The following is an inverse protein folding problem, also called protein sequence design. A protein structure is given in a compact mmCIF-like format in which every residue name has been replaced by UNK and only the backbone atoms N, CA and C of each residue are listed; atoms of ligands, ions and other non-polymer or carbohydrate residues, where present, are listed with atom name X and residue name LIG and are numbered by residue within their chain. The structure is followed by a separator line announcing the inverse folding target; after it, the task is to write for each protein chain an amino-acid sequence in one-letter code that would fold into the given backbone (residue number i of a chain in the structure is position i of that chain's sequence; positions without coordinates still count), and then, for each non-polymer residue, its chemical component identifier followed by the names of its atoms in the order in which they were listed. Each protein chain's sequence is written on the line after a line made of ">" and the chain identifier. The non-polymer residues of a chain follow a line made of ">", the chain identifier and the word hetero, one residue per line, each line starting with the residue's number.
data_IF_614469082310
#
_entry.id   IF_614469082310
#
_cell.length_a   1.000
_cell.length_b   1.000
_cell.length_c   1.000
_cell.angle_alpha   90.00
_cell.angle_beta   90.00
_cell.angle_gamma   90.00
#
_symmetry.space_group_name_H-M   'P 1'
#
loop_
_entity.id
_entity.type
_entity.pdbx_description
1 polymer ?
#
# COMPACT_ATOMS: atom_id res chain seq x y z
N UNK A 1 6.80 -22.24 12.46
CA UNK A 1 6.54 -21.31 11.38
C UNK A 1 7.51 -22.80 10.41
N UNK A 2 8.31 -23.42 10.60
CA UNK A 2 8.35 -24.74 9.37
C UNK A 2 7.08 -25.28 8.91
N UNK A 3 6.33 -25.90 10.26
CA UNK A 3 5.25 -26.61 10.04
C UNK A 3 4.31 -26.03 9.20
N UNK A 4 3.91 -24.60 8.86
CA UNK A 4 2.73 -24.04 8.56
C UNK A 4 3.36 -23.63 6.86
N UNK A 5 4.33 -23.14 6.69
CA UNK A 5 4.76 -23.53 5.38
C UNK A 5 4.77 -24.51 4.73
N UNK A 6 5.37 -25.59 5.75
CA UNK A 6 5.37 -27.49 5.13
C UNK A 6 3.58 -27.56 4.61
N UNK A 7 2.90 -27.28 5.13
CA UNK A 7 1.32 -27.36 5.03
C UNK A 7 1.03 -26.79 4.11
N UNK A 8 1.36 -25.79 3.58
CA UNK A 8 1.05 -24.99 2.36
C UNK A 8 1.81 -25.17 1.06
N UNK A 9 2.97 -25.49 1.41
CA UNK A 9 3.93 -26.39 0.15
C UNK A 9 3.08 -27.72 0.18
N UNK A 10 2.71 -27.93 0.61
CA UNK A 10 2.09 -29.80 0.71
C UNK A 10 0.56 -29.87 0.10
N UNK A 11 -0.30 -28.28 0.40
CA UNK A 11 -1.36 -28.13 -0.47
C UNK A 11 -1.34 -27.38 -1.77
N UNK A 12 -0.13 -26.74 -1.90
CA UNK A 12 -0.25 -26.33 -3.19
C UNK A 12 0.63 -27.54 -4.14
N UNK A 13 1.35 -28.78 -3.58
CA UNK A 13 1.46 -29.53 -4.38
C UNK A 13 0.67 -30.45 -4.83
N UNK A 14 -0.26 -30.54 -3.77
CA UNK A 14 -1.88 -31.05 -4.47
C UNK A 14 -2.62 -30.57 -5.55
N UNK A 15 -2.51 -29.07 -5.51
CA UNK A 15 -3.20 -28.81 -6.70
C UNK A 15 -2.29 -29.39 -8.33
N UNK A 16 -2.99 -29.47 -9.43
CA UNK A 16 -2.71 -29.42 -10.32
C UNK A 16 -1.43 -29.06 -10.87
N UNK A 17 0.19 -29.76 -11.48
CA UNK A 17 1.11 -29.38 -11.72
C UNK A 17 0.93 -28.00 -12.72
N UNK A 18 0.22 -28.11 -13.45
CA UNK A 18 -0.02 -26.95 -14.39
C UNK A 18 -0.49 -25.57 -14.03
N UNK A 19 -0.88 -25.69 -12.52
CA UNK A 19 -1.82 -24.71 -12.27
C UNK A 19 -0.86 -24.27 -10.89
N UNK A 20 0.50 -24.90 -10.54
CA UNK A 20 0.62 -24.70 -9.93
C UNK A 20 2.46 -23.78 -9.75
N UNK A 21 2.01 -22.64 -9.45
CA UNK A 21 3.48 -22.01 -9.78
C UNK A 21 4.57 -21.44 -8.59
N UNK A 22 4.52 -22.56 -7.64
CA UNK A 22 5.21 -23.02 -6.55
C UNK A 22 6.17 -24.23 -6.92
N UNK A 23 5.79 -24.82 -7.90
CA UNK A 23 6.90 -26.31 -8.36
C UNK A 23 7.31 -25.55 -9.76
N UNK A 24 8.73 -25.24 -9.23
CA UNK A 24 9.46 -24.92 -10.32
C UNK A 24 9.53 -25.89 -11.25
N UNK A 25 9.65 -25.71 -12.41
CA UNK A 25 9.94 -26.53 -13.98
C UNK A 25 11.37 -26.09 -14.57
N UNK A 26 11.84 -24.98 -13.89
CA UNK A 26 13.47 -25.04 -14.64
C UNK A 26 14.39 -24.34 -13.08
N UNK A 27 15.69 -25.23 -13.44
CA UNK A 27 16.69 -24.24 -12.40
C UNK A 27 16.27 -22.56 -11.83
N UNK A 28 15.91 -22.38 -12.19
CA UNK A 28 15.75 -20.52 -12.47
C UNK A 28 14.54 -20.05 -11.63
N UNK A 29 13.52 -20.72 -12.00
CA UNK A 29 12.34 -20.95 -10.96
C UNK A 29 12.46 -21.40 -9.67
N UNK A 30 13.32 -22.56 -9.71
CA UNK A 30 13.61 -23.17 -8.37
C UNK A 30 14.35 -22.28 -7.71
N UNK A 31 15.57 -21.37 -8.09
CA UNK A 31 16.03 -20.23 -6.68
C UNK A 31 15.21 -19.31 -7.34
N UNK A 32 14.08 -18.56 -7.80
CA UNK A 32 13.19 -17.58 -7.44
C UNK A 32 12.26 -18.42 -6.11
N UNK A 33 11.43 -19.41 -6.05
CA UNK A 33 11.07 -19.90 -5.38
C UNK A 33 12.46 -20.03 -3.86
N UNK A 34 13.02 -20.32 -3.87
CA UNK A 34 13.85 -20.50 -3.08
C UNK A 34 14.15 -18.60 -2.38
N UNK A 35 14.47 -17.97 -3.13
CA UNK A 35 14.41 -16.49 -3.05
C UNK A 35 13.43 -15.89 -2.10
N UNK A 36 11.79 -16.13 -2.70
CA UNK A 36 10.98 -16.13 -2.12
C UNK A 36 10.95 -16.77 -0.74
N UNK A 37 10.61 -18.00 -0.75
CA UNK A 37 10.82 -18.71 0.75
C UNK A 37 12.04 -17.82 1.84
N UNK A 38 12.80 -17.30 1.59
CA UNK A 38 14.26 -16.52 2.36
C UNK A 38 13.34 -15.13 2.17
N UNK A 39 12.89 -14.34 1.54
CA UNK A 39 12.34 -13.15 1.80
C UNK A 39 11.12 -13.09 2.67
N UNK A 40 10.08 -14.57 3.05
CA UNK A 40 9.20 -14.69 3.49
C UNK A 40 9.50 -14.72 5.33
N UNK A 41 10.99 -15.54 5.37
CA UNK A 41 11.35 -15.56 6.57
C UNK A 41 11.85 -14.44 7.07
N UNK A 42 12.43 -13.57 6.28
CA UNK A 42 12.89 -12.35 7.06
C UNK A 42 11.59 -11.45 7.28
N UNK A 43 10.50 -11.62 6.59
CA UNK A 43 9.08 -10.77 6.25
C UNK A 43 8.77 -11.30 7.77
N UNK A 44 8.58 -12.60 8.03
CA UNK A 44 7.78 -12.41 9.37
C UNK A 44 8.89 -12.26 10.67
N UNK A 45 9.95 -12.59 10.52
CA UNK A 45 10.98 -11.87 11.83
C UNK A 45 10.59 -10.21 11.58
N UNK A 46 10.54 -9.57 10.87
CA UNK A 46 9.95 -8.23 10.51
C UNK A 46 8.63 -8.06 11.06
N UNK A 47 7.65 -8.85 10.69
CA UNK A 47 5.89 -8.43 11.07
C UNK A 47 6.03 -8.61 12.32
N UNK A 48 6.88 -9.23 13.37
CA UNK A 48 6.92 -9.45 14.73
C UNK A 48 6.99 -8.30 15.66
N UNK A 49 7.97 -7.37 14.76
CA UNK A 49 8.63 -5.92 15.14
C UNK A 49 7.02 -4.85 15.09
N UNK A 50 6.25 -5.21 13.68
CA UNK A 50 5.81 -4.04 13.57
C UNK A 50 4.11 -4.05 14.04
N UNK A 51 3.85 -2.59 14.16
CA UNK A 51 2.80 -2.16 15.22
C UNK A 51 2.37 -3.04 16.62
N UNK A 52 3.11 -3.47 17.42
CA UNK A 52 3.15 -4.35 18.85
C UNK A 52 1.73 -3.59 19.03
N UNK A 53 0.93 -4.60 19.65
CA UNK A 53 -0.53 -4.04 20.34
C UNK A 53 -1.73 -3.78 18.98
N UNK A 54 -1.60 -3.86 17.86
CA UNK A 54 -2.06 -4.04 17.05
C UNK A 54 -2.61 -5.28 16.01
N UNK A 55 -3.78 -5.68 15.73
CA UNK A 55 -4.25 -6.58 15.29
C UNK A 55 -4.42 -6.89 14.19
N UNK A 56 -4.51 -8.12 13.14
CA UNK A 56 -5.31 -8.23 12.32
C UNK A 56 -6.90 -8.18 12.21
N UNK A 57 -7.56 -7.32 11.56
CA UNK A 57 -9.16 -7.03 11.99
C UNK A 57 -9.78 -7.86 10.81
N UNK A 58 -9.36 -7.18 9.20
CA UNK A 58 -9.39 -7.90 8.62
C UNK A 58 -8.38 -7.84 7.61
N UNK A 59 -8.41 -8.98 6.32
CA UNK A 59 -7.64 -9.31 5.99
C UNK A 59 -8.17 -9.34 3.76
N UNK A 60 -7.75 -8.83 2.90
CA UNK A 60 -8.16 -8.76 1.68
C UNK A 60 -9.91 -8.84 1.58
N UNK A 61 -9.89 -7.11 2.87
CA UNK A 61 -11.16 -6.52 2.61
C UNK A 61 -11.78 -5.96 1.53
N UNK A 62 -12.68 -6.65 1.06
CA UNK A 62 -13.22 -5.97 -0.47
C UNK A 62 -14.29 -4.56 0.05
N UNK A 63 -14.18 -3.35 -0.96
CA UNK A 63 -14.80 -2.13 -0.85
C UNK A 63 -15.77 -2.65 -1.63
N UNK A 64 -17.06 -1.54 -1.95
CA UNK A 64 -17.16 -1.30 -3.08
C UNK A 64 -18.50 -2.36 -3.46
N UNK A 65 -18.53 -3.55 -3.28
CA UNK A 65 -19.27 -5.36 -3.37
C UNK A 65 -20.14 -5.46 -2.93
N UNK A 66 -20.91 -5.09 -1.65
CA UNK A 66 -21.67 -5.42 -0.93
C UNK A 66 -21.79 -4.00 -0.57
N UNK A 67 -21.24 -2.50 0.13
CA UNK A 67 -21.86 -1.49 0.00
C UNK A 67 -21.17 -0.68 -1.13
N UNK A 68 -21.78 0.39 -1.20
CA UNK A 68 -21.42 1.66 -2.56
C UNK A 68 -20.58 2.27 -1.37
N UNK A 69 -19.72 2.98 -2.21
CA UNK A 69 -18.87 3.78 -1.50
C UNK A 69 -18.38 4.92 -2.02
N UNK A 70 -18.66 5.95 -2.23
CA UNK A 70 -18.30 7.18 -2.78
C UNK A 70 -17.20 7.46 -2.10
N UNK A 71 -16.28 7.98 -3.06
CA UNK A 71 -15.13 8.57 -2.95
C UNK A 71 -14.64 9.62 -3.99
N UNK A 72 -14.12 10.96 -3.52
CA UNK A 72 -14.00 11.82 -4.81
C UNK A 72 -15.12 12.37 -5.65
N UNK A 73 -16.46 12.06 -5.67
CA UNK A 73 -17.43 11.83 -6.67
C UNK A 73 -17.92 10.90 -7.48
N UNK A 74 -17.18 9.86 -7.34
CA UNK A 74 -17.35 8.48 -7.99
C UNK A 74 -17.64 7.40 -6.97
N UNK A 75 -18.40 6.07 -7.45
CA UNK A 75 -18.02 4.92 -6.64
C UNK A 75 -16.70 4.27 -6.73
N UNK A 76 -15.94 4.04 -5.91
CA UNK A 76 -14.96 3.43 -5.73
C UNK A 76 -15.06 1.85 -5.03
N UNK A 77 -13.98 0.93 -6.25
CA UNK A 77 -14.30 -0.53 -5.96
C UNK A 77 -13.02 -0.54 -5.38
N UNK A 78 -12.78 -1.72 -4.49
CA UNK A 78 -11.09 -2.19 -4.33
C UNK A 78 -11.31 -3.39 -3.23
N UNK A 79 -9.86 -3.62 -3.01
CA UNK A 79 -9.65 -4.59 -2.16
C UNK A 79 -8.55 -3.97 -0.99
N UNK A 80 -8.60 -3.99 -0.06
CA UNK A 80 -7.69 -3.71 1.20
C UNK A 80 -6.57 -4.71 1.94
N UNK A 81 -5.58 -4.55 1.27
CA UNK A 81 -4.74 -5.99 1.91
C UNK A 81 -4.81 -6.36 3.49
N UNK A 82 -4.54 -5.34 4.06
CA UNK A 82 -4.92 -5.47 5.43
C UNK A 82 -5.24 -4.58 6.53
N UNK A 83 -6.30 -4.85 7.37
CA UNK A 83 -6.98 -3.92 8.16
C UNK A 83 -6.52 -4.18 9.56
N UNK A 84 -5.32 -3.50 10.28
CA UNK A 84 -5.48 -3.64 11.88
C UNK A 84 -5.86 -2.62 12.82
N UNK A 85 -6.09 -3.20 13.89
CA UNK A 85 -6.46 -2.73 15.06
C UNK A 85 -5.90 -2.86 16.64
N UNK A 86 -6.50 -1.85 17.13
CA UNK A 86 -5.84 -1.98 18.44
C UNK A 86 -7.07 -1.85 19.72
N UNK A 87 -6.48 -2.18 20.86
CA UNK A 87 -7.65 -2.15 21.94
C UNK A 87 -8.37 -0.84 22.25
N UNK A 88 -8.10 0.16 21.60
CA UNK A 88 -8.54 1.34 22.14
C UNK A 88 -9.42 2.21 20.58
N UNK A 89 -9.82 1.03 19.57
CA UNK A 89 -10.41 1.14 18.26
C UNK A 89 -9.39 1.80 17.45
N UNK A 90 -8.76 2.29 17.61
CA UNK A 90 -7.36 2.96 16.57
C UNK A 90 -7.48 1.74 15.51
N UNK A 91 -7.39 2.36 13.80
CA UNK A 91 -6.76 1.34 12.86
C UNK A 91 -5.79 1.79 12.33
N UNK A 92 -5.14 0.99 11.73
CA UNK A 92 -4.27 0.93 10.58
C UNK A 92 -4.49 0.28 9.52
N UNK A 93 -4.46 0.64 8.27
CA UNK A 93 -4.15 0.33 6.75
C UNK A 93 -2.91 0.05 6.46
N UNK A 94 -2.97 -1.14 5.67
CA UNK A 94 -1.66 -1.73 5.04
C UNK A 94 -1.59 -1.98 3.81
N UNK A 95 -0.97 -1.64 2.87
CA UNK A 95 -0.86 -2.64 1.73
C UNK A 95 0.82 -3.13 1.38
N UNK A 96 0.37 -4.31 0.82
CA UNK A 96 1.73 -4.93 0.70
C UNK A 96 2.32 -4.74 -0.22
N UNK A 97 4.18 -4.23 -1.02
CA UNK A 97 4.31 -4.14 -2.10
C UNK A 97 6.01 -4.79 -2.05
N UNK A 98 6.19 -5.76 -3.14
CA UNK A 98 7.36 -6.70 -3.26
C UNK A 98 9.09 -5.48 -2.90
N UNK A 99 8.67 -4.36 -3.75
CA UNK A 99 9.79 -2.92 -2.82
C UNK A 99 9.12 -1.92 -2.84
N UNK A 100 10.04 -0.75 -2.26
CA UNK A 100 9.22 0.24 -1.65
C UNK A 100 10.21 1.62 -2.44
N UNK A 101 9.98 2.37 -2.72
CA UNK A 101 10.80 3.77 -3.25
C UNK A 101 10.68 4.62 -2.57
N UNK A 102 11.02 6.19 -2.60
CA UNK A 102 10.64 7.47 -1.67
C UNK A 102 9.13 7.83 -2.29
N UNK A 103 9.05 7.32 -3.61
CA UNK A 103 7.25 7.70 -4.27
C UNK A 103 6.14 7.25 -2.87
N UNK A 104 6.49 5.93 -2.04
CA UNK A 104 5.30 6.17 -0.97
C UNK A 104 5.86 6.50 0.42
N UNK A 105 6.43 7.63 0.28
CA UNK A 105 6.74 8.77 1.66
C UNK A 105 5.73 9.53 1.39
N UNK A 106 5.31 9.98 1.91
CA UNK A 106 4.17 11.47 1.46
C UNK A 106 4.78 12.60 2.03
N UNK A 107 6.17 12.94 2.28
CA UNK A 107 7.32 14.17 2.66
C UNK A 107 8.08 14.19 1.80
N UNK A 108 8.36 12.80 1.36
CA UNK A 108 9.49 12.71 0.22
C UNK A 108 10.34 14.10 0.04
N UNK A 109 9.16 14.58 -1.22
CA UNK A 109 9.35 15.90 -1.41
C UNK A 109 8.68 17.09 -1.13
N UNK A 110 9.54 17.83 -0.44
CA UNK A 110 8.85 18.94 -0.30
C UNK A 110 8.38 19.97 -1.21
N UNK A 111 6.85 21.04 -0.74
CA UNK A 111 5.98 20.90 -1.68
C UNK A 111 5.46 20.45 -2.96
N UNK A 112 5.14 19.24 -2.87
CA UNK A 112 5.15 17.89 -3.70
C UNK A 112 3.77 17.12 -2.88
N UNK A 113 2.99 17.07 -3.32
CA UNK A 113 1.57 15.79 -3.01
C UNK A 113 2.10 14.48 -3.06
N UNK A 114 1.79 13.90 -2.22
CA UNK A 114 2.39 12.07 -2.03
C UNK A 114 2.45 11.46 -3.84
N UNK A 115 2.97 10.95 -4.26
CA UNK A 115 3.19 10.50 -5.48
C UNK A 115 2.00 9.18 -5.61
N UNK A 116 1.78 8.11 -4.23
CA UNK A 116 1.48 7.27 -3.88
C UNK A 116 0.29 7.25 -3.17
N UNK A 117 -1.13 7.33 -3.32
CA UNK A 117 -1.90 7.50 -2.53
C UNK A 117 -3.34 6.59 -1.90
N UNK A 118 -2.84 5.10 -2.47
CA UNK A 118 -3.90 4.11 -2.62
C UNK A 118 -4.56 3.61 -0.92
N UNK A 119 -3.37 3.87 -0.28
CA UNK A 119 -3.31 3.76 1.41
C UNK A 119 -4.01 4.91 2.16
N UNK A 120 -3.60 6.02 1.14
CA UNK A 120 -4.53 7.19 1.92
C UNK A 120 -5.84 7.30 1.78
N UNK A 121 -6.28 6.97 0.44
CA UNK A 121 -7.69 6.46 -0.21
C UNK A 121 -8.64 5.53 0.90
N UNK A 122 -7.77 4.18 0.47
CA UNK A 122 -8.62 3.06 1.76
C UNK A 122 -8.41 3.71 3.33
N UNK A 123 -7.61 4.46 4.06
CA UNK A 123 -7.91 4.86 5.42
C UNK A 123 -9.32 5.77 5.20
N UNK A 124 -9.72 6.93 4.00
CA UNK A 124 -10.96 7.52 4.47
C UNK A 124 -11.60 6.54 4.12
N UNK A 125 -11.62 5.55 3.51
CA UNK A 125 -13.11 4.34 2.86
C UNK A 125 -12.91 3.53 4.56
N UNK A 126 -12.15 3.25 5.06
CA UNK A 126 -11.97 2.31 6.09
C UNK A 126 -12.95 3.54 7.54
N UNK A 127 -12.49 4.21 7.25
CA UNK A 127 -13.09 5.61 8.61
C UNK A 127 -14.60 5.80 7.93
N UNK A 128 -15.07 5.76 6.99
CA UNK A 128 -16.12 6.44 6.44
C UNK A 128 -17.35 4.90 6.69
N UNK A 129 -16.59 3.78 6.27
CA UNK A 129 -17.63 2.70 5.75
C UNK A 129 -17.59 1.61 7.69
N UNK A 130 -16.60 1.69 8.35
CA UNK A 130 -16.33 0.89 9.37
C UNK A 130 -16.10 1.84 10.79
N UNK A 131 -16.24 3.12 10.77
CA UNK A 131 -16.57 4.17 11.66
C UNK A 131 -14.90 4.14 12.71
N UNK A 132 -14.13 3.55 12.18
CA UNK A 132 -12.31 3.69 12.88
C UNK A 132 -11.73 4.83 12.88
N UNK A 133 -11.27 5.03 14.48
CA UNK A 133 -10.28 5.94 14.02
C UNK A 133 -8.90 5.46 13.64
N UNK A 134 -8.83 5.73 11.73
CA UNK A 134 -7.81 5.72 11.29
C UNK A 134 -6.09 6.40 11.83
N UNK A 135 -5.38 5.99 11.81
CA UNK A 135 -4.21 6.76 12.46
C UNK A 135 -2.71 5.95 11.79
N UNK A 136 -3.04 5.28 10.81
CA UNK A 136 -2.15 5.09 9.67
C UNK A 136 -2.08 4.31 8.22
N UNK A 137 -1.72 5.07 7.53
CA UNK A 137 -1.92 4.50 6.38
C UNK A 137 -0.54 4.17 5.52
N UNK A 138 -0.31 2.85 5.77
CA UNK A 138 0.87 1.95 5.63
C UNK A 138 1.04 1.32 4.53
N UNK A 139 2.01 1.60 3.78
CA UNK A 139 2.73 0.30 2.86
C UNK A 139 3.77 -0.51 3.39
N UNK A 140 3.92 -1.64 3.44
CA UNK A 140 4.91 -2.92 3.82
C UNK A 140 5.60 -3.69 2.81
N UNK A 141 6.76 -3.59 2.36
CA UNK A 141 6.91 -4.47 1.61
C UNK A 141 8.25 -5.93 2.48
N UNK A 142 7.67 -6.80 1.79
CA UNK A 142 7.82 -8.00 1.64
C UNK A 142 9.34 -9.16 1.11
N UNK A 143 9.84 -7.71 0.34
CA UNK A 143 11.58 -7.99 -0.31
C UNK A 143 12.56 -8.44 0.44
N UNK A 144 13.70 -8.35 -0.46
CA UNK A 144 15.14 -8.38 0.50
C UNK A 144 14.87 -7.82 2.08
N UNK A 145 14.52 -6.78 1.63
CA UNK A 145 15.08 -5.64 2.64
C UNK A 145 13.48 -5.17 3.32
N UNK A 146 12.92 -5.96 3.90
CA UNK A 146 11.18 -5.43 4.89
C UNK A 146 11.61 -4.12 5.30
N UNK A 147 10.92 -2.66 5.01
CA UNK A 147 10.17 -1.94 5.33
C UNK A 147 9.13 -1.14 5.61
N UNK A 148 8.47 -0.28 6.15
CA UNK A 148 7.47 0.80 5.71
C UNK A 148 7.67 1.98 5.84
N UNK A 149 6.61 2.34 4.45
CA UNK A 149 6.28 4.04 4.38
C UNK A 149 4.62 4.04 4.54
N UNK A 150 4.80 5.15 3.85
CA UNK A 150 3.31 5.84 4.26
C UNK A 150 3.07 6.61 5.34
N UNK A 151 2.30 7.23 5.46
CA UNK A 151 1.85 7.74 6.34
C UNK A 151 0.99 7.63 8.05
N UNK A 152 1.46 8.35 8.98
CA UNK A 152 1.00 7.87 10.18
C UNK A 152 0.76 9.08 11.38
N UNK A 153 -0.43 8.87 11.75
CA UNK A 153 -0.19 10.29 13.18
C UNK A 153 0.45 9.75 14.18
N UNK A 154 1.85 10.56 14.25
CA UNK A 154 2.50 10.80 15.12
C UNK A 154 2.12 10.99 16.44
N UNK A 155 1.59 11.51 17.01
CA UNK A 155 0.65 11.11 18.02
C UNK A 155 0.67 10.17 18.69
N UNK A 156 -0.23 9.05 17.99
CA UNK A 156 -0.60 7.93 18.46
C UNK A 156 0.45 6.60 17.83
N UNK A 157 1.35 6.46 17.08
CA UNK A 157 2.62 5.68 17.17
C UNK A 157 3.77 6.26 17.21
N UNK A 158 4.56 4.91 18.00
CA UNK A 158 5.60 5.86 18.35
C UNK A 158 6.71 4.82 17.42
N UNK A 159 7.97 5.33 17.11
CA UNK A 159 8.93 5.20 16.69
C UNK A 159 9.57 4.06 16.49
N UNK A 160 9.42 3.51 17.38
CA UNK A 160 10.17 1.91 17.58
C UNK A 160 8.95 0.63 16.86
N UNK A 161 7.78 1.20 17.05
CA UNK A 161 6.77 0.02 15.91
C UNK A 161 6.41 -0.24 14.86
N UNK A 162 7.39 0.85 13.89
CA UNK A 162 7.35 0.71 12.24
C UNK A 162 8.92 1.01 12.05
N UNK A 163 9.59 -0.38 12.22
CA UNK A 163 11.02 -0.68 11.60
C UNK A 163 11.22 -0.79 10.37
N UNK A 164 12.08 0.49 10.06
CA UNK A 164 12.87 0.43 8.99
C UNK A 164 12.24 1.85 8.24
N UNK A 165 11.37 2.44 8.82
CA UNK A 165 10.52 3.75 8.69
C UNK A 165 11.58 4.49 8.50
N UNK A 166 11.36 5.44 7.17
CA UNK A 166 11.93 7.18 7.60
C UNK A 166 10.81 7.90 8.03
N UNK A 167 11.20 8.10 9.23
CA UNK A 167 10.08 9.17 10.18
C UNK A 167 9.86 10.60 10.02
N UNK A 168 10.88 11.23 9.42
CA UNK A 168 10.79 12.32 8.89
C UNK A 168 10.08 12.81 7.49
N UNK A 169 10.22 11.46 6.63
CA UNK A 169 8.97 11.65 5.72
C UNK A 169 7.95 10.93 5.65
N UNK A 170 7.34 10.63 6.94
CA UNK A 170 6.46 9.55 7.10
C UNK A 170 5.23 10.11 8.06
N UNK A 171 6.25 10.74 9.12
CA UNK A 171 5.31 10.73 10.40
C UNK A 171 4.55 12.12 10.09
N UNK A 172 3.03 12.32 10.54
CA UNK A 172 2.79 13.74 10.87
C UNK A 172 1.87 14.69 12.25
N UNK A 173 2.65 15.57 11.93
CA UNK A 173 2.61 16.42 13.02
C UNK A 173 1.09 16.52 13.62
N UNK A 174 0.88 16.59 15.07
CA UNK A 174 -0.46 16.59 15.06
C UNK A 174 -1.02 17.38 15.00
N UNK A 175 -0.91 18.77 13.94
CA UNK A 175 -1.40 19.84 13.80
C UNK A 175 -0.90 20.47 12.65
N UNK A 176 -1.50 21.51 11.47
CA UNK A 176 -0.67 22.05 10.37
C UNK A 176 -0.75 21.69 9.20
N UNK A 177 -0.28 21.93 8.34
CA UNK A 177 0.02 21.46 6.54
C UNK A 177 -0.06 19.97 6.40
N UNK A 178 1.04 19.36 7.95
CA UNK A 178 1.03 17.89 7.48
C UNK A 178 0.55 17.17 8.10
N UNK A 179 -0.59 17.46 8.86
CA UNK A 179 -1.33 16.83 10.00
C UNK A 179 -1.94 15.60 8.81
N UNK A 180 -2.14 14.45 9.67
CA UNK A 180 -2.43 13.26 9.06
C UNK A 180 -4.06 13.56 8.47
N UNK A 181 -5.22 14.51 9.46
CA UNK A 181 -6.29 14.56 8.69
C UNK A 181 -6.07 15.62 7.34
N UNK A 182 -5.51 16.63 7.61
CA UNK A 182 -5.27 17.33 6.24
C UNK A 182 -4.52 16.56 5.43
N UNK A 183 -3.56 15.67 5.33
CA UNK A 183 -2.84 14.97 4.03
C UNK A 183 -4.29 14.01 3.34
N UNK A 184 -5.51 13.29 4.42
CA UNK A 184 -6.42 12.84 3.82
C UNK A 184 -7.20 13.84 2.87
N UNK A 185 -7.36 14.85 3.72
CA UNK A 185 -8.28 15.98 3.22
C UNK A 185 -8.13 16.12 1.73
N UNK A 186 -6.55 16.52 1.42
CA UNK A 186 -5.99 17.45 0.43
C UNK A 186 -6.03 15.99 -0.90
N UNK A 187 -5.76 14.58 -0.16
CA UNK A 187 -5.85 13.72 -1.21
C UNK A 187 -6.92 13.25 -2.07
N UNK A 188 -8.13 13.91 -0.89
CA UNK A 188 -9.21 13.35 -1.83
C UNK A 188 -9.64 14.85 -2.92
N UNK A 189 -9.24 16.09 -2.08
CA UNK A 189 -9.70 17.29 -2.96
C UNK A 189 -8.83 16.69 -4.60
N UNK A 190 -7.76 16.21 -4.33
CA UNK A 190 -6.60 16.27 -5.32
C UNK A 190 -7.12 15.28 -6.42
N UNK A 191 -8.00 13.87 -5.87
CA UNK A 191 -8.50 12.82 -6.55
C UNK A 191 -9.96 13.16 -7.48
N UNK A 192 -10.78 14.13 -6.58
CA UNK A 192 -11.98 14.78 -6.67
C UNK A 192 -11.92 15.59 -8.17
N UNK A 193 -10.76 16.59 -7.76
CA UNK A 193 -10.36 17.52 -9.15
C UNK A 193 -9.99 16.63 -10.46
N UNK A 194 -9.26 15.17 -10.27
CA UNK A 194 -8.80 14.70 -11.24
C UNK A 194 -10.13 14.07 -11.78
N UNK A 195 -10.35 13.21 -11.17
CA UNK A 195 -12.15 12.54 -11.59
C UNK A 195 -12.84 13.82 -12.39
N UNK A 196 -13.25 15.01 -12.21
CA UNK A 196 -13.74 16.54 -12.37
C UNK A 196 -13.34 16.31 -14.22
N UNK A 197 -12.03 16.39 -14.07
CA UNK A 197 -11.14 16.50 -15.52
C UNK A 197 -11.46 15.61 -16.05
N UNK A 198 -11.47 14.06 -15.61
CA UNK A 198 -11.35 13.14 -16.37
C UNK A 198 -13.25 12.80 -16.95
N UNK A 199 -14.12 13.50 -16.51
CA UNK A 199 -15.52 13.24 -16.93
C UNK A 199 -15.75 14.53 -17.84
N UNK A 200 -14.70 15.44 -17.59
CA UNK A 200 -15.09 16.98 -18.58
C UNK A 200 -14.45 16.44 -19.76
N UNK A 201 -13.58 14.95 -20.64
CA UNK A 201 -12.90 14.61 -20.84
C UNK A 201 -11.93 15.21 -21.34
N UNK A 202 -11.01 15.39 -19.97
CA UNK A 202 -9.36 16.11 -20.19
C UNK A 202 -8.47 15.08 -19.67
N UNK A 203 -8.18 13.96 -20.93
CA UNK A 203 -7.59 12.82 -21.24
C UNK A 203 -6.36 13.09 -21.58
N UNK A 204 -5.51 14.10 -22.23
CA UNK A 204 -4.45 14.58 -22.96
C UNK A 204 -3.00 14.11 -22.11
N UNK A 205 -2.51 13.43 -23.05
CA UNK A 205 -1.42 13.08 -22.46
C UNK A 205 0.10 14.03 -21.65
N UNK A 206 -0.24 13.77 -20.70
CA UNK A 206 0.64 15.20 -20.01
C UNK A 206 1.82 13.72 -19.04
N UNK A 207 2.91 14.09 -19.65
CA UNK A 207 3.88 13.15 -19.04
C UNK A 207 4.46 13.67 -17.95
N UNK A 208 4.55 13.28 -16.54
CA UNK A 208 5.52 14.27 -15.33
C UNK A 208 7.01 14.30 -15.87
N UNK A 209 7.25 13.50 -16.88
CA UNK A 209 8.68 13.76 -17.10
C UNK A 209 9.23 12.96 -17.97
N UNK A 210 10.04 12.57 -18.76
CA UNK A 210 10.87 11.89 -19.70
C UNK A 210 10.51 10.21 -19.02
N UNK A 211 11.12 9.88 -17.48
CA UNK A 211 11.04 9.00 -16.81
C UNK A 211 9.61 8.19 -16.94
N UNK A 212 8.81 9.17 -17.40
CA UNK A 212 6.93 8.48 -17.29
C UNK A 212 7.51 8.10 -18.80
N UNK A 213 7.96 8.27 -19.55
CA UNK A 213 7.33 7.36 -20.95
C UNK A 213 8.42 6.15 -21.43
N UNK A 214 9.19 6.01 -20.60
CA UNK A 214 10.42 5.27 -20.67
C UNK A 214 9.53 3.54 -20.46
N UNK A 215 8.79 3.50 -19.69
CA UNK A 215 7.65 2.47 -19.30
C UNK A 215 6.22 2.76 -19.76
N UNK A 216 5.76 3.59 -20.90
CA UNK A 216 4.86 3.94 -21.16
C UNK A 216 4.56 3.27 -22.37
N UNK A 217 3.44 2.09 -22.28
CA UNK A 217 3.38 1.03 -23.92
C UNK A 217 2.78 1.76 -25.05
N UNK A 218 2.39 3.04 -25.01
CA UNK A 218 2.23 3.76 -25.97
C UNK A 218 3.37 4.42 -26.91
N UNK A 219 4.13 3.83 -28.30
CA UNK A 219 5.20 4.06 -28.61
C UNK A 219 4.93 4.98 -29.42
N UNK A 220 3.60 5.32 -30.07
CA UNK A 220 3.81 6.19 -30.99
C UNK A 220 3.06 7.93 -30.26
N UNK A 221 3.07 7.79 -28.95
CA UNK A 221 2.66 9.10 -28.67
C UNK A 221 3.31 10.69 -28.83
N UNK A 222 2.59 11.29 -29.05
CA UNK A 222 3.20 12.80 -29.63
C UNK A 222 3.50 13.69 -28.65
N UNK A 223 3.26 13.22 -27.61
CA UNK A 223 3.98 13.84 -26.27
C UNK A 223 4.95 13.13 -25.73
N UNK A 224 5.44 11.84 -26.43
CA UNK A 224 6.36 10.98 -25.32
C UNK A 224 8.01 12.15 -25.51
N UNK A 225 8.56 12.41 -24.70
CA UNK A 225 9.94 13.43 -24.51
C UNK A 225 11.19 12.03 -24.20
N UNK A 226 11.91 11.99 -25.30
CA UNK A 226 13.09 11.07 -25.49
C UNK A 226 14.06 11.20 -24.55
#
# INVERSE_FOLDING_TARGET
>A
MSAVLAEQEAAQQALSPTDNRLVPRTELEAREVDALKANLVRYLDFEAQLLPGFRPLFREYEVGTKESVEYAGVRLAGRIDRIDVDGAGRAVVIDYKGSLSADYEPFATEGRPPAKVQTLVYAQVVKRLLGLDVVGALYVSYGRAPKVAGAYDGRVLETPHLPNMRYERCACPPEGERSFARLLDETEKRAASAVRALLAGQVDPAPAGPASCAWCPVTACLSRED
#
